data_IF_458912158494
#
_entry.id   IF_458912158494
#
_cell.length_a   1.000
_cell.length_b   1.000
_cell.length_c   1.000
_cell.angle_alpha   90.00
_cell.angle_beta   90.00
_cell.angle_gamma   90.00
#
_symmetry.space_group_name_H-M   'P 1'
#
loop_
_entity.id
_entity.type
_entity.pdbx_description
1 polymer ?
#
# COMPACT_ATOMS: atom_id res chain seq x y z
N UNK A 1 -9.46 -11.23 16.61
CA UNK A 1 -8.81 -10.69 15.87
C UNK A 1 -7.34 -10.55 15.67
N UNK A 2 -6.36 -10.75 14.96
CA UNK A 2 -4.91 -10.37 15.44
C UNK A 2 -5.01 -8.94 14.93
N UNK A 3 -3.99 -8.36 15.43
CA UNK A 3 -3.47 -6.76 14.86
C UNK A 3 -1.91 -6.60 14.96
N UNK A 4 -1.71 -6.44 14.17
CA UNK A 4 -0.39 -6.35 13.07
C UNK A 4 -0.04 -5.12 12.48
N UNK A 5 1.10 -4.39 12.86
CA UNK A 5 1.71 -3.14 12.50
C UNK A 5 0.34 -1.85 12.36
N UNK A 6 -0.62 -2.32 13.53
CA UNK A 6 -2.11 -1.58 13.58
C UNK A 6 -3.18 -1.85 13.07
N UNK A 7 -2.96 -2.77 11.99
CA UNK A 7 -4.44 -2.91 10.95
C UNK A 7 -4.79 -4.76 11.64
N UNK A 8 -5.80 -4.50 11.92
CA UNK A 8 -6.57 -5.80 12.35
C UNK A 8 -6.92 -6.79 11.23
N UNK A 9 -6.11 -7.41 11.21
CA UNK A 9 -5.84 -8.92 9.85
C UNK A 9 -7.25 -9.85 9.75
N UNK A 10 -7.93 -10.33 9.26
CA UNK A 10 -9.05 -11.46 8.98
C UNK A 10 -8.25 -12.90 9.57
N UNK A 11 -9.03 -13.69 10.73
CA UNK A 11 -8.36 -14.34 11.35
C UNK A 11 -9.17 -15.97 10.53
N UNK A 12 -9.91 -15.59 9.80
CA UNK A 12 -10.34 -16.77 8.86
C UNK A 12 -9.37 -17.15 7.31
N UNK A 13 -8.54 -16.21 7.36
CA UNK A 13 -7.79 -16.04 6.01
C UNK A 13 -6.43 -16.88 6.45
N UNK A 14 -5.78 -17.48 5.26
CA UNK A 14 -4.38 -17.66 5.60
C UNK A 14 -3.96 -16.71 5.92
N UNK A 15 -2.63 -16.71 6.46
CA UNK A 15 -1.48 -16.14 6.80
C UNK A 15 -0.87 -14.95 5.44
N UNK A 16 -0.47 -15.89 4.16
CA UNK A 16 0.02 -15.31 3.32
C UNK A 16 -1.30 -14.09 3.22
N UNK A 17 -2.46 -14.34 2.68
CA UNK A 17 -3.75 -13.35 2.32
C UNK A 17 -3.75 -12.23 3.37
N UNK A 18 -3.71 -12.79 4.20
CA UNK A 18 -4.21 -11.66 5.60
C UNK A 18 -2.68 -10.75 5.51
N UNK A 19 -1.58 -11.27 5.56
CA UNK A 19 -0.38 -9.95 5.70
C UNK A 19 -1.24 -9.13 4.32
N UNK A 20 -1.05 -9.27 3.64
CA UNK A 20 -1.61 -8.81 2.42
C UNK A 20 -2.17 -7.16 2.65
N UNK A 21 -3.53 -7.48 3.65
CA UNK A 21 -4.45 -6.12 4.16
C UNK A 21 -2.93 -4.99 5.10
N UNK A 22 -2.27 -5.47 5.10
CA UNK A 22 -1.14 -4.52 5.60
C UNK A 22 -0.63 -3.59 4.08
N UNK A 23 -1.09 -2.12 4.39
CA UNK A 23 -0.17 -1.32 3.34
C UNK A 23 1.19 -1.77 3.12
N UNK A 24 1.38 -1.82 2.46
CA UNK A 24 3.04 -2.01 1.99
C UNK A 24 3.81 -3.81 2.00
N UNK A 25 2.73 -4.36 1.77
CA UNK A 25 2.66 -5.95 1.79
C UNK A 25 1.66 -6.39 1.36
N UNK A 26 2.67 -6.79 -0.64
CA UNK A 26 2.01 -7.87 -1.53
C UNK A 26 2.30 -9.02 -1.11
N UNK A 27 1.49 -9.96 -2.84
CA UNK A 27 2.08 -11.51 -2.71
C UNK A 27 3.20 -12.37 -1.63
N UNK A 28 4.30 -11.35 -2.68
CA UNK A 28 5.52 -11.34 -2.74
C UNK A 28 6.41 -11.46 -0.88
N UNK A 29 6.34 -9.91 -0.49
CA UNK A 29 6.62 -10.09 0.71
C UNK A 29 5.95 -10.78 1.59
N UNK A 30 4.46 -11.09 1.80
CA UNK A 30 3.93 -11.91 2.80
C UNK A 30 4.76 -13.26 2.12
N UNK A 31 4.62 -13.45 1.58
CA UNK A 31 5.30 -14.71 1.25
C UNK A 31 6.93 -15.10 2.00
N UNK A 32 7.66 -13.99 2.11
CA UNK A 32 8.89 -13.72 2.42
C UNK A 32 8.90 -13.47 3.56
N UNK A 33 8.38 -13.08 4.35
CA UNK A 33 7.75 -12.97 5.53
C UNK A 33 7.75 -14.45 6.36
N UNK A 34 6.45 -15.48 5.94
CA UNK A 34 5.75 -16.56 6.34
C UNK A 34 7.15 -17.47 6.05
N UNK A 35 7.95 -17.42 5.06
CA UNK A 35 9.51 -18.25 4.98
C UNK A 35 10.38 -17.92 6.13
N UNK A 36 10.31 -16.55 6.71
CA UNK A 36 11.50 -15.96 7.17
C UNK A 36 10.89 -16.47 9.01
N UNK A 37 9.61 -16.55 9.10
CA UNK A 37 9.08 -17.04 10.40
C UNK A 37 9.10 -18.48 10.43
N UNK A 38 8.78 -19.49 9.55
CA UNK A 38 8.71 -20.66 9.19
C UNK A 38 7.36 -21.07 9.50
N UNK A 39 6.70 -20.59 8.88
CA UNK A 39 5.11 -21.15 8.83
C UNK A 39 4.79 -21.25 7.48
N UNK A 40 3.72 -22.54 7.87
CA UNK A 40 3.32 -23.59 6.50
C UNK A 40 2.31 -22.05 5.70
N UNK A 41 2.33 -22.46 4.65
CA UNK A 41 1.39 -21.92 3.93
C UNK A 41 0.02 -21.99 3.84
N UNK A 42 -0.24 -23.10 4.23
CA UNK A 42 -2.02 -23.43 4.41
C UNK A 42 -2.31 -23.18 5.58
N UNK A 43 -1.69 -22.43 6.84
CA UNK A 43 -1.54 -21.78 7.93
C UNK A 43 -2.73 -21.17 8.12
N UNK A 44 -3.98 -20.85 8.34
CA UNK A 44 -4.89 -19.49 8.97
C UNK A 44 -4.38 -18.92 9.78
N UNK A 45 -4.94 -17.57 9.92
CA UNK A 45 -4.31 -16.35 11.07
C UNK A 45 -4.92 -16.88 12.77
N UNK A 46 -6.26 -17.72 12.67
CA UNK A 46 -6.60 -18.28 13.77
C UNK A 46 -6.18 -19.44 14.40
N UNK A 47 -5.10 -19.97 13.54
CA UNK A 47 -4.18 -21.04 13.87
C UNK A 47 -3.21 -20.62 14.42
N UNK A 48 -2.69 -19.78 14.70
CA UNK A 48 -1.46 -18.51 15.03
C UNK A 48 -1.29 -18.58 16.58
N UNK A 49 -0.10 -19.11 17.17
CA UNK A 49 0.28 -18.82 18.45
C UNK A 49 -0.02 -17.70 18.75
N UNK A 50 0.40 -17.16 20.00
CA UNK A 50 0.94 -15.21 20.54
C UNK A 50 2.41 -15.56 19.94
N UNK A 51 3.19 -15.86 20.42
CA UNK A 51 4.45 -16.13 20.07
C UNK A 51 4.66 -16.14 18.13
N UNK A 52 4.07 -16.81 17.83
CA UNK A 52 4.41 -16.66 15.59
C UNK A 52 3.40 -15.52 16.01
N UNK A 53 2.47 -14.39 16.31
CA UNK A 53 1.85 -13.55 15.61
C UNK A 53 3.63 -12.71 16.08
N UNK A 54 4.09 -12.98 17.62
CA UNK A 54 5.16 -11.81 18.07
C UNK A 54 5.67 -11.58 16.97
N UNK A 55 6.29 -12.65 16.59
CA UNK A 55 7.44 -12.85 15.52
C UNK A 55 7.56 -12.37 13.88
N UNK A 56 6.34 -12.42 13.59
CA UNK A 56 5.54 -11.57 12.63
C UNK A 56 5.53 -10.00 12.71
N UNK A 57 5.36 -9.93 13.70
CA UNK A 57 5.66 -8.42 14.11
C UNK A 57 6.53 -7.64 14.06
N UNK A 58 7.72 -8.45 14.98
CA UNK A 58 8.92 -8.30 15.48
C UNK A 58 9.74 -8.34 13.75
N UNK A 59 9.48 -9.24 12.59
CA UNK A 59 10.07 -9.10 11.19
C UNK A 59 9.33 -8.17 10.31
N UNK A 60 8.22 -7.43 11.03
CA UNK A 60 7.88 -6.66 10.17
C UNK A 60 8.20 -5.14 10.32
N UNK A 61 8.37 -4.96 11.49
CA UNK A 61 9.00 -3.52 12.26
C UNK A 61 10.26 -3.68 12.06
N UNK A 62 11.34 -4.72 12.15
CA UNK A 62 13.03 -4.70 11.33
C UNK A 62 12.88 -4.48 10.22
N UNK A 63 12.17 -5.05 8.86
CA UNK A 63 12.83 -5.18 6.88
C UNK A 63 11.68 -4.73 6.54
N UNK A 64 10.27 -4.08 7.28
CA UNK A 64 9.61 -3.76 6.33
C UNK A 64 8.75 -2.38 6.62
N UNK A 65 8.91 -1.40 5.79
CA UNK A 65 8.47 -0.09 5.98
C UNK A 65 6.77 -0.21 5.56
N UNK A 66 6.03 -0.21 6.33
CA UNK A 66 4.48 -0.17 6.06
C UNK A 66 3.67 0.87 6.75
N UNK A 67 2.11 0.65 6.21
CA UNK A 67 1.35 1.31 6.93
C UNK A 67 1.78 3.08 6.76
N UNK A 68 1.82 3.58 7.92
CA UNK A 68 1.96 4.82 8.68
C UNK A 68 2.80 5.71 8.12
N UNK A 69 4.33 4.61 8.03
CA UNK A 69 5.30 4.52 8.00
C UNK A 69 5.71 5.14 6.64
N UNK A 70 5.06 4.26 5.63
CA UNK A 70 5.35 3.77 4.05
C UNK A 70 4.28 5.12 3.71
N UNK A 71 3.26 5.53 3.91
CA UNK A 71 2.66 6.61 3.80
C UNK A 71 3.07 7.72 3.61
N UNK A 72 3.63 7.72 4.61
CA UNK A 72 4.56 8.99 5.32
C UNK A 72 6.09 9.10 4.74
N UNK A 73 6.48 8.33 3.90
CA UNK A 73 7.61 8.33 3.41
C UNK A 73 7.41 8.71 1.77
N UNK A 74 6.09 7.78 1.17
CA UNK A 74 5.52 8.48 0.08
C UNK A 74 5.26 9.95 -0.19
N UNK A 75 4.67 10.40 0.84
CA UNK A 75 4.25 11.72 0.75
C UNK A 75 5.35 12.74 1.03
N UNK A 76 6.25 12.15 1.47
CA UNK A 76 7.48 13.32 1.61
C UNK A 76 8.35 12.86 0.14
N UNK A 77 8.54 11.95 -0.26
CA UNK A 77 9.19 11.78 -1.90
C UNK A 77 8.74 12.45 -3.03
N UNK A 78 7.00 12.64 -2.89
CA UNK A 78 5.77 13.52 -3.53
C UNK A 78 6.13 15.24 -3.38
N UNK A 79 6.08 15.13 -2.29
CA UNK A 79 6.64 16.73 -1.77
C UNK A 79 7.84 17.55 -2.34
N UNK A 80 8.85 16.28 -2.30
CA UNK A 80 10.58 16.50 -2.81
C UNK A 80 10.36 17.28 -3.87
N UNK A 81 10.03 15.74 -4.82
CA UNK A 81 9.32 16.01 -5.81
C UNK A 81 9.10 17.78 -6.73
N UNK A 82 8.16 17.90 -5.73
CA UNK A 82 7.32 19.38 -5.60
C UNK A 82 7.99 20.36 -5.87
N UNK A 83 8.98 19.94 -4.34
CA UNK A 83 10.01 21.04 -4.05
C UNK A 83 10.64 21.71 -5.16
N UNK A 84 11.47 20.38 -5.65
CA UNK A 84 12.38 20.48 -6.84
C UNK A 84 11.77 21.05 -8.08
N UNK A 85 10.55 21.06 -8.31
CA UNK A 85 9.67 21.84 -9.40
C UNK A 85 9.95 21.13 -10.63
N UNK A 86 10.66 19.93 -10.62
CA UNK A 86 10.90 18.85 -11.91
C UNK A 86 9.33 18.71 -12.40
N UNK A 87 9.53 18.08 -13.83
CA UNK A 87 8.56 17.75 -14.34
C UNK A 87 7.62 16.87 -13.42
N UNK A 88 8.02 15.58 -12.80
CA UNK A 88 7.69 14.57 -11.71
C UNK A 88 6.56 15.09 -10.89
N UNK A 89 7.30 16.34 -10.49
CA UNK A 89 6.68 17.13 -9.04
C UNK A 89 5.42 18.06 -9.80
N UNK A 90 5.82 18.73 -10.76
CA UNK A 90 4.50 19.48 -11.44
C UNK A 90 3.03 18.55 -11.62
N UNK A 91 3.49 17.53 -12.25
CA UNK A 91 2.34 16.82 -12.93
C UNK A 91 1.68 16.00 -11.36
N UNK A 92 2.25 15.87 -10.31
CA UNK A 92 1.62 15.72 -9.07
C UNK A 92 1.01 16.83 -8.62
N UNK A 93 1.89 18.05 -8.61
CA UNK A 93 0.91 19.46 -8.04
C UNK A 93 -0.41 19.53 -8.89
N UNK A 94 -0.56 19.46 -9.98
CA UNK A 94 -1.75 19.77 -10.87
C UNK A 94 -2.68 18.26 -10.86
N UNK A 95 -2.08 17.33 -10.35
CA UNK A 95 -2.99 16.24 -10.10
C UNK A 95 -2.79 15.32 -11.77
N UNK A 96 -1.96 15.01 -12.20
CA UNK A 96 -2.02 14.34 -13.57
C UNK A 96 -1.52 13.44 -13.62
N UNK A 97 -1.39 12.24 -14.28
CA UNK A 97 -0.77 11.47 -14.28
C UNK A 97 0.70 11.80 -14.74
N UNK A 98 1.57 11.10 -13.82
CA UNK A 98 3.25 11.22 -14.07
C UNK A 98 3.93 10.56 -14.88
N UNK A 99 3.60 9.64 -15.28
CA UNK A 99 4.14 8.16 -16.22
C UNK A 99 3.88 8.52 -17.52
N UNK A 100 3.40 9.46 -18.09
CA UNK A 100 3.18 9.53 -19.53
C UNK A 100 1.60 9.45 -20.17
N UNK A 101 1.00 9.33 -19.54
CA UNK A 101 -0.26 8.70 -19.87
C UNK A 101 -1.12 9.58 -20.27
N UNK A 102 -1.95 9.37 -21.27
CA UNK A 102 -2.84 10.08 -22.42
C UNK A 102 -3.46 10.71 -21.09
N UNK A 103 -3.74 12.39 -21.25
CA UNK A 103 -4.86 13.20 -20.17
C UNK A 103 -6.08 13.21 -20.32
N UNK A 104 -6.12 13.13 -22.07
CA UNK A 104 -7.41 13.99 -23.07
C UNK A 104 -8.58 12.60 -23.25
N UNK A 105 -7.84 11.64 -22.72
CA UNK A 105 -9.22 10.50 -22.66
C UNK A 105 -9.72 9.88 -21.43
N UNK A 106 -8.57 9.06 -20.86
CA UNK A 106 -8.41 8.28 -19.67
C UNK A 106 -7.62 9.01 -18.84
N UNK A 107 -6.88 8.54 -17.69
CA UNK A 107 -6.13 8.87 -16.45
C UNK A 107 -7.22 9.34 -15.28
N UNK A 108 -8.54 8.96 -15.32
CA UNK A 108 -9.53 9.11 -14.31
C UNK A 108 -8.72 8.22 -12.96
N UNK A 109 -8.27 8.25 -12.81
CA UNK A 109 -7.86 7.29 -11.28
C UNK A 109 -7.23 9.02 -10.84
N UNK A 110 -6.41 9.52 -11.46
CA UNK A 110 -5.67 10.77 -11.08
C UNK A 110 -6.62 11.64 -11.14
N UNK A 111 -7.14 12.26 -12.47
CA UNK A 111 -7.71 13.19 -12.65
C UNK A 111 -9.71 13.37 -11.55
N UNK A 112 -9.90 12.17 -11.45
CA UNK A 112 -10.92 12.03 -11.07
C UNK A 112 -12.33 11.74 -12.01
N UNK A 113 -13.24 11.72 -11.26
CA UNK A 113 -14.66 11.46 -12.23
C UNK A 113 -14.49 12.69 -13.80
N UNK A 114 -14.91 12.38 -14.49
CA UNK A 114 -15.39 13.19 -16.16
C UNK A 114 -16.51 14.37 -15.55
N UNK A 115 -15.98 15.51 -15.48
CA UNK A 115 -17.30 16.29 -15.39
C UNK A 115 -17.23 17.38 -16.51
N UNK A 116 -18.54 17.57 -16.87
CA UNK A 116 -18.94 18.11 -17.97
C UNK A 116 -18.09 19.77 -17.81
N UNK A 117 -17.94 20.81 -18.64
CA UNK A 117 -17.55 21.92 -18.90
C UNK A 117 -18.57 23.06 -18.51
N UNK A 118 -18.76 24.28 -17.71
CA UNK A 118 -19.58 24.71 -17.65
C UNK A 118 -19.97 25.54 -18.81
N UNK A 119 -21.16 25.66 -19.46
CA UNK A 119 -21.18 26.33 -20.66
C UNK A 119 -21.36 25.33 -21.29
N UNK A 120 -20.88 24.18 -21.44
CA UNK A 120 -20.75 23.44 -22.62
C UNK A 120 -22.00 22.11 -22.67
N UNK A 121 -22.92 22.59 -21.75
CA UNK A 121 -23.46 21.66 -21.74
C UNK A 121 -24.53 20.95 -22.84
N UNK A 122 -24.87 20.06 -23.22
CA UNK A 122 -25.78 19.55 -24.57
C UNK A 122 -26.92 19.27 -24.13
#
# INVERSE_FOLDING_TARGET
MARIAGVNIPTNKRVVIALQYIHGIGPAKAREIVGKVGIEDARRVNQLTDQEVLQIRETIDRDYMVEGDLRRDTAVNIKRLMDLACYRGLRHRKGLPVRGQRTHTNARTRKGPAKPIAGNKK
#
